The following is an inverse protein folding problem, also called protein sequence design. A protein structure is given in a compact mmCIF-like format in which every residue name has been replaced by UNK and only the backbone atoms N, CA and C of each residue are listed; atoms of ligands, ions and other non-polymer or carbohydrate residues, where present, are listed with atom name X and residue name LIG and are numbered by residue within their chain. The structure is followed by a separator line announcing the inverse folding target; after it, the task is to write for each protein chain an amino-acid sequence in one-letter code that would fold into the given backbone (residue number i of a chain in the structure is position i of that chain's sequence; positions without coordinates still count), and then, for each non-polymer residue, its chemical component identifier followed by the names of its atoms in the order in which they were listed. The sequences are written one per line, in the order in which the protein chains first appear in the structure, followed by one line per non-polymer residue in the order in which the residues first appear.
data_IF_783903332032
#
_entry.id   IF_783903332032
#
_cell.length_a   1.000
_cell.length_b   1.000
_cell.length_c   1.000
_cell.angle_alpha   90.00
_cell.angle_beta   90.00
_cell.angle_gamma   90.00
#
_symmetry.space_group_name_H-M   'P 1'
#
loop_
_entity.id
_entity.type
_entity.pdbx_description
1 polymer ?
#
# COMPACT_ATOMS: atom_id res chain seq x y z
N UNK A 1 9.71 38.23 87.23
CA UNK A 1 8.64 39.19 87.40
C UNK A 1 8.70 39.66 85.67
N UNK A 2 7.36 40.07 85.63
CA UNK A 2 6.99 40.07 84.15
C UNK A 2 6.93 39.03 83.30
N UNK A 3 5.26 38.49 83.10
CA UNK A 3 4.40 37.87 81.86
C UNK A 3 4.51 38.64 80.19
N UNK A 4 4.46 37.88 79.73
CA UNK A 4 3.83 38.26 78.52
C UNK A 4 2.87 37.08 78.01
N UNK A 5 1.52 36.77 77.68
CA UNK A 5 0.47 36.12 77.19
C UNK A 5 0.70 36.51 75.63
N UNK A 6 0.31 35.71 74.56
CA UNK A 6 -0.35 35.54 73.68
C UNK A 6 -1.25 34.29 73.21
N UNK A 7 -2.01 33.94 73.15
CA UNK A 7 -3.05 33.21 72.91
C UNK A 7 -3.18 32.21 71.37
N UNK A 8 -3.45 31.28 71.68
CA UNK A 8 -4.06 30.22 70.30
C UNK A 8 -4.67 30.47 69.15
N UNK A 9 -4.47 30.64 67.94
CA UNK A 9 -5.34 30.45 66.96
C UNK A 9 -5.44 29.38 66.08
N UNK A 10 -6.54 28.39 66.33
CA UNK A 10 -6.91 27.28 65.61
C UNK A 10 -7.03 27.77 63.80
N UNK A 11 -7.23 26.55 63.12
CA UNK A 11 -6.80 26.16 61.89
C UNK A 11 -8.00 26.98 60.78
N UNK A 12 -7.31 27.59 59.61
CA UNK A 12 -8.09 27.11 58.45
C UNK A 12 -6.89 26.80 57.30
N UNK A 13 -6.69 25.54 57.40
CA UNK A 13 -6.24 25.08 55.72
C UNK A 13 -6.93 25.63 54.12
N UNK A 14 -6.28 25.74 53.32
CA UNK A 14 -6.60 26.77 52.01
C UNK A 14 -7.41 25.16 51.33
N UNK A 15 -8.54 24.84 50.39
CA UNK A 15 -8.39 24.36 50.51
C UNK A 15 -7.56 23.68 48.95
N UNK A 16 -7.28 22.83 48.99
CA UNK A 16 -6.66 21.71 47.83
C UNK A 16 -6.81 21.56 46.08
N UNK A 17 -6.17 22.15 45.26
CA UNK A 17 -6.43 21.88 44.08
C UNK A 17 -7.70 20.76 43.58
N UNK A 18 -9.24 21.07 42.93
CA UNK A 18 -9.69 20.48 42.55
C UNK A 18 -8.93 19.73 41.51
N UNK A 19 -9.21 18.33 42.19
CA UNK A 19 -8.52 16.93 41.24
C UNK A 19 -9.56 17.50 39.99
N UNK A 20 -9.04 17.70 38.97
CA UNK A 20 -9.87 18.05 37.42
C UNK A 20 -9.51 16.39 37.11
N UNK A 21 -10.37 15.64 36.91
CA UNK A 21 -10.59 14.46 36.38
C UNK A 21 -10.40 14.44 35.13
N UNK A 22 -9.22 14.08 34.67
CA UNK A 22 -8.66 13.74 33.68
C UNK A 22 -9.74 12.78 32.86
N UNK A 23 -10.40 13.04 32.23
CA UNK A 23 -11.36 12.49 31.09
C UNK A 23 -10.23 13.08 29.72
N UNK A 24 -8.62 12.73 29.95
CA UNK A 24 -8.20 13.15 28.61
C UNK A 24 -8.59 11.80 27.96
N UNK A 25 -9.68 12.07 26.95
CA UNK A 25 -9.89 11.56 25.64
C UNK A 25 -8.81 11.64 25.11
N UNK A 26 -7.62 10.60 24.88
CA UNK A 26 -6.19 11.01 24.20
C UNK A 26 -6.43 11.09 22.80
N UNK A 27 -6.16 12.41 22.24
CA UNK A 27 -7.42 12.37 20.80
C UNK A 27 -6.04 11.77 20.02
N UNK A 28 -6.63 10.30 19.49
CA UNK A 28 -6.12 9.20 18.10
C UNK A 28 -5.80 10.30 17.40
N UNK A 29 -4.63 9.83 16.84
CA UNK A 29 -4.10 10.77 15.70
C UNK A 29 -4.75 10.36 14.31
N UNK A 30 -6.07 9.47 14.44
CA UNK A 30 -6.83 9.40 13.43
C UNK A 30 -8.05 10.04 13.40
N UNK A 31 -8.27 11.80 14.31
CA UNK A 31 -9.09 12.17 14.21
C UNK A 31 -8.97 13.10 13.09
N UNK A 32 -7.79 13.88 12.71
CA UNK A 32 -6.74 14.61 12.18
C UNK A 32 -6.89 14.64 10.53
N UNK A 33 -7.29 13.05 10.54
CA UNK A 33 -7.92 11.99 8.95
C UNK A 33 -8.31 13.27 8.07
N UNK A 34 -8.01 13.49 6.89
CA UNK A 34 -8.27 14.53 5.82
C UNK A 34 -8.78 15.71 6.50
N UNK A 35 -8.34 16.34 7.32
CA UNK A 35 -8.32 18.02 8.00
C UNK A 35 -7.16 19.04 7.87
N UNK A 36 -7.28 20.04 7.52
CA UNK A 36 -6.54 21.05 8.24
C UNK A 36 -5.32 20.78 8.88
N UNK A 37 -4.05 20.38 9.39
CA UNK A 37 -3.99 20.32 10.37
C UNK A 37 -2.40 21.51 10.39
N UNK A 38 -2.41 21.77 11.37
CA UNK A 38 -1.21 23.36 11.59
C UNK A 38 0.08 22.22 12.41
N UNK A 39 0.98 22.07 11.78
CA UNK A 39 2.63 21.63 11.82
C UNK A 39 3.19 22.43 13.10
N UNK A 40 3.85 22.08 13.83
CA UNK A 40 5.10 22.73 15.04
C UNK A 40 6.34 22.42 14.72
N UNK A 41 6.44 20.51 14.20
CA UNK A 41 8.07 20.46 13.81
C UNK A 41 7.93 19.93 12.60
N UNK A 42 9.17 19.30 11.84
CA UNK A 42 9.32 18.59 10.81
C UNK A 42 9.10 19.84 9.34
N UNK A 43 9.13 19.32 7.98
CA UNK A 43 8.95 20.20 7.20
C UNK A 43 8.02 21.30 6.97
N UNK A 44 6.74 20.67 7.97
CA UNK A 44 5.63 21.60 7.53
C UNK A 44 5.98 22.32 8.91
N UNK A 45 6.65 22.92 9.39
CA UNK A 45 6.62 23.57 10.83
C UNK A 45 6.10 25.00 10.57
N UNK A 46 4.95 25.85 11.44
CA UNK A 46 4.35 26.63 11.52
C UNK A 46 3.60 27.01 10.40
N UNK A 47 2.99 25.65 9.44
CA UNK A 47 2.09 25.76 8.42
C UNK A 47 0.99 24.84 8.35
N UNK A 48 -0.22 25.23 8.21
CA UNK A 48 -1.51 24.68 7.77
C UNK A 48 -1.25 23.61 6.98
N UNK A 49 -1.34 22.02 6.99
CA UNK A 49 -1.06 21.45 5.34
C UNK A 49 -2.53 20.33 5.81
N UNK A 50 -3.58 20.04 4.75
CA UNK A 50 -4.59 19.72 4.35
C UNK A 50 -3.99 18.30 3.60
N UNK A 51 -3.91 17.13 4.11
CA UNK A 51 -3.50 15.82 2.72
C UNK A 51 -4.48 15.71 2.59
N UNK A 52 -4.67 14.43 1.15
CA UNK A 52 -5.45 13.85 0.49
C UNK A 52 -4.73 12.39 -0.46
N UNK A 53 -5.30 11.45 -0.22
CA UNK A 53 -4.71 10.04 -0.65
C UNK A 53 -5.46 9.82 -1.72
N UNK A 54 -5.41 9.92 -3.31
CA UNK A 54 -6.36 8.64 -4.05
C UNK A 54 -5.76 7.87 -4.79
N UNK A 55 -6.51 6.15 -4.59
CA UNK A 55 -5.61 5.34 -5.29
C UNK A 55 -6.40 5.65 -6.83
N UNK A 56 -5.19 5.64 -7.55
CA UNK A 56 -5.06 6.04 -9.13
C UNK A 56 -4.91 4.82 -10.38
N UNK A 57 -4.41 3.76 -9.72
CA UNK A 57 -4.17 2.40 -10.00
C UNK A 57 -4.48 1.24 -8.71
N UNK A 58 -6.30 0.90 -8.80
CA UNK A 58 -6.19 -0.60 -8.31
C UNK A 58 -5.42 -1.47 -8.60
N UNK A 59 -5.53 -2.69 -7.39
CA UNK A 59 -5.04 -4.14 -7.55
C UNK A 59 -6.57 -4.33 -8.23
N UNK A 60 -6.63 -5.46 -9.19
CA UNK A 60 -7.95 -6.31 -9.53
C UNK A 60 -7.61 -7.72 -9.29
N UNK A 61 -7.02 -8.11 -8.86
CA UNK A 61 -6.63 -9.90 -8.68
C UNK A 61 -5.21 -10.32 -8.07
N UNK A 62 -5.43 -11.32 -7.13
CA UNK A 62 -3.97 -11.58 -6.77
C UNK A 62 -4.24 -13.24 -6.94
N UNK A 63 -2.99 -13.74 -6.68
CA UNK A 63 -2.77 -15.14 -6.25
C UNK A 63 -2.64 -15.68 -4.77
N UNK A 64 -3.26 -16.02 -4.35
CA UNK A 64 -3.13 -16.39 -2.73
C UNK A 64 -1.32 -17.30 -2.68
N UNK A 65 -0.43 -16.66 -1.77
CA UNK A 65 0.76 -16.49 -1.35
C UNK A 65 0.84 -17.97 -1.69
N UNK A 66 2.08 -18.40 -2.23
CA UNK A 66 2.50 -19.85 -1.41
C UNK A 66 4.19 -19.37 -1.77
N UNK A 67 4.81 -19.68 -0.70
CA UNK A 67 6.44 -19.94 0.32
C UNK A 67 7.26 -20.03 -1.40
N UNK A 68 7.04 -20.66 -2.11
CA UNK A 68 7.72 -20.92 -2.90
C UNK A 68 7.39 -19.96 -4.42
N UNK A 69 6.25 -19.30 -4.90
CA UNK A 69 5.96 -18.86 -5.98
C UNK A 69 4.93 -17.94 -5.13
N UNK A 70 5.77 -16.59 -4.99
CA UNK A 70 5.17 -15.68 -4.03
C UNK A 70 4.61 -14.61 -5.75
N UNK A 71 3.34 -14.12 -6.07
CA UNK A 71 2.61 -13.06 -6.94
C UNK A 71 2.47 -12.20 -5.97
N UNK A 72 2.61 -10.81 -6.21
CA UNK A 72 2.26 -10.07 -5.89
C UNK A 72 1.07 -9.29 -6.51
N UNK A 73 0.24 -8.67 -6.40
CA UNK A 73 -1.20 -8.05 -6.39
C UNK A 73 -1.21 -7.30 -7.58
N UNK A 74 -1.53 -7.85 -8.60
CA UNK A 74 -1.79 -7.29 -10.24
C UNK A 74 -3.51 -6.52 -10.59
N UNK A 75 -3.29 -5.24 -11.02
CA UNK A 75 -1.41 -4.36 -11.36
C UNK A 75 -1.39 -3.97 -9.90
N UNK A 76 -0.20 -3.47 -9.97
CA UNK A 76 0.79 -3.37 -8.28
C UNK A 76 -0.39 -1.98 -7.90
N UNK A 77 -1.10 -1.57 -6.76
CA UNK A 77 -1.97 -0.43 -6.40
C UNK A 77 -0.83 0.65 -6.76
N UNK A 78 -1.27 1.79 -6.82
CA UNK A 78 -0.94 2.99 -6.60
C UNK A 78 -1.78 4.36 -6.47
N UNK A 79 -0.90 5.07 -5.19
CA UNK A 79 -1.90 5.61 -4.42
C UNK A 79 -1.22 7.19 -4.69
N UNK A 80 -1.75 8.24 -5.27
CA UNK A 80 -1.53 9.58 -5.18
C UNK A 80 -1.43 10.75 -4.20
N UNK A 81 -0.36 11.01 -3.21
CA UNK A 81 -0.44 11.81 -2.34
C UNK A 81 -0.32 13.36 -3.01
N UNK A 82 -1.42 14.28 -2.53
CA UNK A 82 -1.86 15.72 -2.95
C UNK A 82 -1.68 16.03 -1.39
N UNK A 83 -1.17 17.17 -1.50
CA UNK A 83 -1.07 17.97 -0.33
C UNK A 83 -1.44 20.02 -0.34
N UNK A 84 -1.69 20.46 0.93
CA UNK A 84 -2.78 21.92 0.23
C UNK A 84 -2.24 22.40 1.90
N UNK A 85 -1.45 23.44 1.06
CA UNK A 85 -1.28 25.07 2.29
C UNK A 85 -2.73 25.32 2.48
N UNK A 86 -3.29 25.46 3.62
CA UNK A 86 -4.30 26.27 4.12
C UNK A 86 -3.98 27.39 5.15
N UNK A 87 -4.65 28.36 4.64
CA UNK A 87 -5.03 29.81 5.10
C UNK A 87 -6.29 30.26 5.89
N UNK A 88 -6.06 30.76 7.17
CA UNK A 88 -7.00 31.47 7.34
C UNK A 88 -7.62 30.10 8.16
N UNK A 89 -7.98 29.18 8.35
CA UNK A 89 -8.75 27.78 9.04
C UNK A 89 -9.88 28.41 9.49
N UNK A 90 -10.91 27.83 9.03
CA UNK A 90 -12.21 28.28 10.13
C UNK A 90 -12.95 29.02 9.93
N UNK A 91 -12.18 30.41 9.09
CA UNK A 91 -12.78 31.61 8.72
C UNK A 91 -13.82 31.82 7.52
N UNK A 92 -14.40 33.02 7.18
CA UNK A 92 -15.25 32.61 6.06
C UNK A 92 -14.00 33.04 4.46
N UNK A 93 -12.79 33.30 5.11
CA UNK A 93 -12.05 33.38 4.15
C UNK A 93 -10.80 31.99 4.01
N UNK A 94 -11.40 31.59 4.15
CA UNK A 94 -10.36 29.72 4.42
C UNK A 94 -10.04 29.51 2.89
N UNK A 95 -8.68 29.34 2.60
CA UNK A 95 -8.13 28.85 1.03
C UNK A 95 -7.71 28.09 1.06
N UNK A 96 -8.09 27.13 0.45
CA UNK A 96 -6.82 25.81 0.42
C UNK A 96 -6.06 25.95 -1.03
N UNK A 97 -4.84 25.60 -1.20
CA UNK A 97 -3.70 25.58 -2.50
C UNK A 97 -3.21 24.58 -2.69
N UNK A 98 -2.90 24.00 -3.47
CA UNK A 98 -2.09 22.64 -3.50
C UNK A 98 -0.65 23.14 -4.09
N UNK A 99 0.34 22.58 -3.07
CA UNK A 99 1.74 22.11 -3.20
C UNK A 99 2.29 22.38 -4.70
N UNK A 100 2.52 23.22 -5.52
CA UNK A 100 2.44 23.21 -7.06
C UNK A 100 3.94 22.51 -7.43
N UNK A 101 4.58 22.16 -6.68
CA UNK A 101 6.58 21.61 -6.73
C UNK A 101 6.60 20.85 -5.73
N UNK A 102 5.96 19.56 -6.03
CA UNK A 102 6.59 18.48 -4.59
C UNK A 102 8.33 18.06 -4.69
N UNK A 103 9.12 18.59 -5.88
CA UNK A 103 10.12 18.11 -5.48
C UNK A 103 10.81 19.28 -3.94
N UNK A 104 10.62 20.20 -3.72
CA UNK A 104 10.72 21.12 -2.22
C UNK A 104 10.07 20.63 -1.41
N UNK A 105 9.70 19.23 -1.11
CA UNK A 105 9.14 18.26 -0.30
C UNK A 105 9.97 17.33 0.07
N UNK A 106 10.21 17.01 1.32
CA UNK A 106 11.46 15.73 1.62
C UNK A 106 10.53 14.88 1.66
N UNK A 107 10.43 13.52 0.70
CA UNK A 107 10.30 12.62 0.86
C UNK A 107 10.83 11.53 2.00
N UNK A 108 11.69 11.51 2.20
CA UNK A 108 12.51 11.27 3.53
C UNK A 108 11.44 11.59 4.81
N UNK A 109 11.22 10.04 5.26
CA UNK A 109 9.92 10.11 6.05
C UNK A 109 8.51 9.98 5.99
N UNK A 110 8.14 10.12 5.02
CA UNK A 110 6.89 9.82 3.73
C UNK A 110 6.56 8.52 3.62
N UNK A 111 5.45 8.49 4.80
CA UNK A 111 5.12 6.86 4.60
C UNK A 111 3.83 6.73 4.17
N UNK A 112 3.50 5.23 3.80
CA UNK A 112 2.28 5.17 3.44
C UNK A 112 2.31 3.68 3.58
N UNK A 113 0.83 3.14 4.87
CA UNK A 113 0.74 2.05 5.74
C UNK A 113 -0.46 1.34 4.64
N UNK A 114 -0.90 -0.01 4.61
CA UNK A 114 -1.89 -0.23 4.22
C UNK A 114 -2.87 -1.67 4.96
N UNK A 115 -3.84 -1.60 5.00
CA UNK A 115 -4.81 -2.46 5.73
C UNK A 115 -5.65 -3.35 4.75
N UNK A 116 -5.68 -4.63 5.34
CA UNK A 116 -6.60 -5.59 4.36
C UNK A 116 -7.55 -5.71 5.01
N UNK A 117 -8.96 -5.65 4.21
CA UNK A 117 -10.26 -5.87 4.80
C UNK A 117 -11.42 -6.73 3.98
N UNK A 118 -12.03 -8.47 4.19
CA UNK A 118 -12.55 -8.74 4.01
C UNK A 118 -13.41 -8.20 3.10
N UNK A 119 -14.06 -8.43 2.02
CA UNK A 119 -15.45 -7.87 1.40
C UNK A 119 -16.32 -9.45 1.00
N UNK A 120 -17.35 -9.67 1.84
CA UNK A 120 -18.23 -10.86 1.47
C UNK A 120 -19.14 -10.61 0.31
N UNK A 121 -19.31 -11.61 -0.88
CA UNK A 121 -19.44 -11.94 -1.63
C UNK A 121 -21.21 -12.14 -2.04
N UNK A 122 -21.90 -11.97 -0.71
CA UNK A 122 -23.39 -11.97 -0.25
C UNK A 122 -23.59 -10.70 0.68
N UNK A 123 -24.35 -9.67 0.43
CA UNK A 123 -25.37 -9.05 1.62
C UNK A 123 -25.70 -9.59 2.32
N UNK A 124 -24.74 -10.13 3.63
CA UNK A 124 -25.73 -10.08 4.75
C UNK A 124 -26.44 -9.37 5.33
N UNK A 125 -28.00 -9.21 5.68
CA UNK A 125 -28.62 -8.07 6.67
C UNK A 125 -27.46 -7.62 7.36
N UNK A 126 -27.61 -6.42 7.88
CA UNK A 126 -26.87 -5.85 9.14
C UNK A 126 -27.18 -6.53 10.46
N UNK A 127 -26.80 -7.63 10.79
CA UNK A 127 -26.64 -7.85 12.41
C UNK A 127 -25.96 -6.84 12.74
N UNK A 128 -26.51 -6.09 13.41
CA UNK A 128 -25.57 -4.96 13.94
C UNK A 128 -25.28 -5.73 15.87
N UNK A 129 -24.06 -6.04 15.01
CA UNK A 129 -23.01 -5.96 16.39
C UNK A 129 -22.79 -4.42 16.55
N UNK A 130 -23.49 -4.32 18.09
CA UNK A 130 -23.32 -3.25 19.05
C UNK A 130 -22.08 -2.44 19.30
N UNK A 131 -20.85 -3.16 18.81
CA UNK A 131 -19.18 -3.05 19.61
C UNK A 131 -18.36 -3.08 18.00
N UNK A 132 -18.97 -2.81 17.10
CA UNK A 132 -17.95 -2.63 16.07
C UNK A 132 -17.88 -0.60 15.35
N UNK A 133 -17.18 -0.34 15.05
CA UNK A 133 -17.02 0.60 14.43
C UNK A 133 -16.95 0.51 12.78
N UNK A 134 -18.25 1.25 12.21
CA UNK A 134 -18.18 0.52 10.33
C UNK A 134 -17.26 1.79 10.12
N UNK A 135 -15.73 1.45 9.12
CA UNK A 135 -15.01 2.94 8.95
C UNK A 135 -15.22 2.53 7.32
N UNK A 136 -16.03 1.64 6.35
CA UNK A 136 -16.14 1.52 4.79
C UNK A 136 -17.29 1.34 4.79
N UNK A 137 -17.63 1.71 3.65
CA UNK A 137 -18.90 0.57 3.12
C UNK A 137 -18.56 0.05 1.70
N UNK A 138 -18.81 -0.61 1.18
CA UNK A 138 -18.70 -1.14 -0.69
C UNK A 138 -19.95 -2.24 -0.24
N UNK A 139 -20.50 -1.49 -1.93
CA UNK A 139 -21.92 -2.15 -2.01
C UNK A 139 -22.47 -2.12 -1.40
N UNK A 140 -23.06 -1.28 -0.72
CA UNK A 140 -23.85 -1.81 0.27
C UNK A 140 -23.42 -2.17 1.54
N UNK A 141 -22.18 -3.24 1.87
CA UNK A 141 -22.31 -3.90 3.10
C UNK A 141 -21.07 -2.70 3.27
N UNK A 142 -21.39 -2.65 4.47
CA UNK A 142 -20.20 -1.99 5.79
C UNK A 142 -18.70 -3.06 6.47
N UNK A 143 -17.81 -1.84 6.37
CA UNK A 143 -16.84 -2.83 6.75
C UNK A 143 -16.24 -2.23 8.03
N UNK A 144 -16.01 -2.86 8.78
CA UNK A 144 -15.56 -3.24 10.21
C UNK A 144 -14.57 -2.89 10.03
N UNK A 145 -13.88 -1.68 11.74
CA UNK A 145 -12.46 -1.76 11.73
C UNK A 145 -12.06 -3.42 12.32
N UNK A 146 -12.91 -3.81 13.11
CA UNK A 146 -12.54 -4.80 13.67
C UNK A 146 -12.02 -6.47 12.97
N UNK A 147 -12.90 -6.30 11.55
CA UNK A 147 -13.05 -7.02 10.24
C UNK A 147 -11.38 -7.22 9.51
N UNK A 148 -10.47 -6.31 9.96
CA UNK A 148 -9.05 -6.06 9.21
C UNK A 148 -7.75 -7.79 9.29
N UNK A 149 -7.90 -7.26 8.63
CA UNK A 149 -7.16 -8.93 7.82
C UNK A 149 -5.88 -8.27 7.64
N UNK A 150 -4.99 -7.38 7.91
CA UNK A 150 -3.55 -6.93 7.60
C UNK A 150 -2.82 -7.67 7.80
N UNK A 151 -2.61 -9.08 8.65
CA UNK A 151 -1.92 -9.95 9.25
C UNK A 151 -2.01 -10.86 8.36
N UNK A 152 -3.03 -11.13 7.03
CA UNK A 152 -3.17 -11.89 6.15
C UNK A 152 -2.32 -11.35 4.48
N UNK A 153 -1.18 -10.03 5.00
CA UNK A 153 -0.61 -9.82 3.53
C UNK A 153 0.70 -10.03 3.85
N UNK A 154 1.46 -10.08 3.19
CA UNK A 154 2.52 -10.47 2.74
C UNK A 154 3.76 -9.57 1.76
N UNK A 155 4.89 -8.95 2.13
CA UNK A 155 5.60 -8.04 1.69
C UNK A 155 5.50 -6.65 2.41
N UNK A 156 5.31 -5.67 1.41
CA UNK A 156 5.74 -4.14 2.01
C UNK A 156 4.33 -3.94 1.92
N UNK A 157 4.03 -4.10 3.14
CA UNK A 157 2.73 -3.29 3.87
C UNK A 157 2.91 -1.64 4.56
N UNK A 158 3.93 -1.18 4.21
CA UNK A 158 4.29 0.37 4.18
C UNK A 158 5.35 0.29 3.27
N UNK A 159 5.33 1.57 2.64
CA UNK A 159 6.28 2.20 1.00
C UNK A 159 6.47 3.65 1.33
N UNK A 160 7.60 4.21 1.44
CA UNK A 160 7.90 5.16 1.14
C UNK A 160 7.52 5.83 -0.43
N UNK A 161 7.00 7.34 -0.76
CA UNK A 161 7.03 7.60 -2.04
C UNK A 161 8.16 7.86 -3.19
N UNK A 162 7.53 7.49 -4.24
CA UNK A 162 8.48 8.06 -5.66
C UNK A 162 8.01 9.65 -6.01
N UNK A 163 8.59 10.54 -6.38
CA UNK A 163 8.17 11.38 -6.97
C UNK A 163 8.77 11.54 -8.73
N UNK A 164 7.35 11.50 -8.94
CA UNK A 164 7.52 10.52 -11.05
C UNK A 164 6.61 12.25 -11.67
N UNK A 165 6.87 12.13 -13.00
CA UNK A 165 6.09 12.74 -13.56
C UNK A 165 4.55 12.07 -13.82
N UNK A 166 3.96 13.04 -13.69
CA UNK A 166 2.32 12.20 -13.90
C UNK A 166 1.49 13.23 -14.54
N UNK A 167 0.48 12.79 -15.85
CA UNK A 167 -0.06 13.85 -16.31
C UNK A 167 0.70 15.09 -16.20
N UNK A 168 1.95 15.68 -16.74
CA UNK A 168 2.86 16.56 -16.91
C UNK A 168 3.09 17.35 -15.69
N UNK A 169 2.87 16.73 -14.51
CA UNK A 169 3.33 17.40 -13.39
C UNK A 169 3.96 16.47 -12.60
N UNK A 170 4.70 17.03 -11.99
CA UNK A 170 5.12 16.38 -10.50
C UNK A 170 4.16 15.37 -9.59
N UNK A 171 4.72 14.13 -9.16
CA UNK A 171 3.56 13.55 -8.12
C UNK A 171 4.18 12.54 -7.34
N UNK A 172 3.89 12.35 -5.88
CA UNK A 172 4.53 12.33 -5.03
C UNK A 172 3.11 10.92 -5.09
N UNK A 173 3.86 9.49 -5.36
CA UNK A 173 3.22 8.47 -5.36
C UNK A 173 3.99 7.02 -4.57
N UNK A 174 3.02 6.34 -3.81
CA UNK A 174 2.96 5.33 -3.11
C UNK A 174 2.74 4.35 -4.03
N UNK A 175 3.53 3.23 -3.68
CA UNK A 175 3.64 2.11 -5.04
C UNK A 175 3.57 0.81 -4.04
N UNK A 176 2.85 0.04 -4.08
CA UNK A 176 2.70 -1.25 -3.30
C UNK A 176 2.75 -2.31 -4.17
N UNK A 177 4.43 -2.21 -4.83
CA UNK A 177 4.71 -3.55 -5.68
C UNK A 177 5.02 -4.73 -5.43
N UNK A 178 5.57 -4.99 -4.10
CA UNK A 178 5.30 -6.07 -3.32
C UNK A 178 4.33 -6.47 -2.61
N UNK A 179 2.98 -6.39 -3.25
CA UNK A 179 1.91 -6.84 -1.49
C UNK A 179 1.34 -7.82 -2.13
N UNK A 180 1.16 -8.94 -1.31
CA UNK A 180 0.60 -10.56 -1.55
C UNK A 180 -0.30 -10.66 -0.40
N UNK A 181 -1.25 -11.98 -1.02
CA UNK A 181 -2.43 -12.00 0.28
C UNK A 181 -1.87 -13.86 0.44
N UNK A 182 -2.40 -14.11 1.87
CA UNK A 182 -2.38 -15.49 2.36
C UNK A 182 -3.92 -16.53 2.18
N UNK A 183 -4.59 -15.35 2.42
CA UNK A 183 -6.30 -16.08 1.77
C UNK A 183 -6.82 -15.81 0.96
N UNK A 184 -7.33 -16.91 0.10
CA UNK A 184 -8.37 -16.78 -0.75
C UNK A 184 -9.64 -15.67 -0.51
N UNK A 185 -10.56 -15.33 -1.29
CA UNK A 185 -11.73 -14.02 -1.31
C UNK A 185 -11.37 -12.76 -1.84
N UNK A 186 -12.19 -11.93 -1.78
CA UNK A 186 -12.43 -10.57 -2.24
C UNK A 186 -12.07 -9.78 -1.01
N UNK A 187 -11.51 -8.74 -1.03
CA UNK A 187 -10.93 -7.56 -0.47
C UNK A 187 -11.01 -6.63 -0.66
N UNK A 188 -10.70 -5.19 0.02
CA UNK A 188 -10.34 -4.07 -0.26
C UNK A 188 -9.11 -3.78 0.62
N UNK A 189 -8.35 -2.36 -0.01
CA UNK A 189 -7.27 -2.01 0.94
C UNK A 189 -7.30 -0.57 1.22
N UNK A 190 -7.38 -0.21 2.35
CA UNK A 190 -7.46 0.86 3.30
C UNK A 190 -6.04 1.54 3.19
N UNK A 191 -5.46 2.46 2.56
CA UNK A 191 -4.20 2.88 2.89
C UNK A 191 -4.01 4.22 3.70
N UNK A 192 -3.27 4.77 4.48
CA UNK A 192 -2.94 5.84 5.18
C UNK A 192 -1.55 6.59 5.18
N UNK A 193 -1.56 7.83 5.27
CA UNK A 193 -0.32 8.19 5.09
C UNK A 193 -0.16 9.46 5.97
N UNK A 194 1.42 9.15 6.53
CA UNK A 194 1.45 10.21 7.50
C UNK A 194 3.26 10.64 7.32
N UNK A 195 3.74 11.48 8.03
CA UNK A 195 5.15 11.75 7.87
C UNK A 195 5.50 11.45 9.32
N UNK A 196 6.91 10.83 9.28
CA UNK A 196 7.44 10.80 10.86
C UNK A 196 8.20 12.22 11.53
N UNK A 197 8.71 13.00 10.71
CA UNK A 197 9.20 14.23 11.19
C UNK A 197 8.45 14.91 11.76
N UNK A 198 6.75 15.54 10.72
CA UNK A 198 6.10 16.58 10.82
C UNK A 198 4.96 16.14 12.14
N UNK A 199 4.94 17.05 13.11
CA UNK A 199 4.20 16.59 14.75
C UNK A 199 2.99 17.83 14.59
N UNK A 200 1.79 17.81 14.93
CA UNK A 200 0.60 18.57 14.62
C UNK A 200 0.54 19.41 16.23
N UNK A 201 0.61 20.26 16.42
CA UNK A 201 0.13 21.35 17.01
C UNK A 201 -1.07 20.85 18.47
N UNK A 202 -0.76 20.38 19.66
CA UNK A 202 -1.28 19.41 21.15
C UNK A 202 -1.38 18.45 20.30
N UNK A 203 -0.90 17.65 19.68
CA UNK A 203 -0.51 16.14 19.52
C UNK A 203 0.69 15.82 20.02
N UNK A 204 0.91 14.37 21.00
CA UNK A 204 2.22 14.07 21.63
C UNK A 204 2.56 12.98 20.47
N UNK A 205 1.78 12.42 19.41
CA UNK A 205 1.63 11.40 18.96
C UNK A 205 2.02 11.90 17.10
N UNK A 206 2.32 11.17 16.36
CA UNK A 206 2.26 11.06 14.80
C UNK A 206 0.75 10.99 14.93
N UNK A 207 0.32 11.85 13.73
CA UNK A 207 -1.05 12.17 12.90
C UNK A 207 -0.74 11.53 12.15
N UNK A 208 -1.78 10.26 11.54
CA UNK A 208 -2.14 10.07 10.13
C UNK A 208 -3.10 11.20 9.60
N UNK A 209 -1.97 11.24 8.55
CA UNK A 209 -2.71 12.84 7.83
C UNK A 209 -4.12 12.45 6.89
N UNK A 210 -3.74 11.27 5.95
CA UNK A 210 -5.00 11.11 4.98
C UNK A 210 -5.13 10.05 4.94
N UNK A 211 -6.38 8.86 4.55
CA UNK A 211 -6.74 8.19 4.15
C UNK A 211 -7.76 8.00 3.39
N UNK A 212 -6.91 6.61 2.25
CA UNK A 212 -8.57 6.53 1.31
C UNK A 212 -8.42 5.07 1.38
N UNK A 213 -9.87 4.53 0.45
CA UNK A 213 -10.57 3.53 0.45
C UNK A 213 -10.23 2.58 -1.22
N UNK A 214 -8.99 1.41 -1.28
CA UNK A 214 -8.97 1.20 -3.05
C UNK A 214 -10.55 0.59 -3.36
N UNK A 215 -10.16 0.25 -4.40
CA UNK A 215 -11.05 -0.58 -4.93
C UNK A 215 -11.14 -2.18 -4.68
N UNK A 216 -12.42 -2.79 -4.97
CA UNK A 216 -12.31 -4.43 -4.67
C UNK A 216 -11.82 -5.27 -5.64
N UNK A 217 -11.29 -6.37 -4.77
CA UNK A 217 -9.95 -7.26 -5.72
C UNK A 217 -10.26 -8.18 -5.35
N UNK A 218 -9.96 -9.77 -5.93
CA UNK A 218 -10.01 -11.05 -5.89
C UNK A 218 -8.77 -11.52 -6.00
N UNK A 219 -8.82 -12.27 -4.92
CA UNK A 219 -7.59 -13.48 -4.75
C UNK A 219 -7.90 -14.70 -4.81
N UNK A 220 -7.17 -15.19 -6.04
CA UNK A 220 -7.51 -16.73 -6.61
C UNK A 220 -6.89 -17.75 -5.77
N UNK A 221 -7.34 -19.12 -5.87
CA UNK A 221 -6.61 -20.34 -5.49
C UNK A 221 -5.55 -20.05 -6.34
N UNK A 222 -4.19 -20.89 -6.53
CA UNK A 222 -3.29 -21.69 -7.39
C UNK A 222 -4.22 -22.75 -8.62
N UNK A 223 -5.23 -23.09 -9.00
CA UNK A 223 -5.55 -23.72 -9.96
C UNK A 223 -6.75 -22.90 -10.34
N UNK A 224 -7.38 -21.94 -9.93
CA UNK A 224 -8.46 -20.95 -10.59
C UNK A 224 -7.78 -19.54 -10.87
N UNK A 225 -6.57 -18.83 -11.05
CA UNK A 225 -5.69 -17.89 -10.99
C UNK A 225 -6.07 -17.91 -12.57
N UNK A 226 -6.54 -16.66 -12.85
CA UNK A 226 -6.64 -16.47 -14.79
C UNK A 226 -4.96 -16.48 -15.56
N UNK A 227 -4.17 -16.16 -14.72
CA UNK A 227 -2.89 -15.81 -15.01
C UNK A 227 -3.32 -14.07 -15.06
N UNK A 228 -1.68 -13.64 -15.44
CA UNK A 228 -1.06 -12.00 -15.41
C UNK A 228 -1.34 -11.46 -16.57
N UNK A 229 -2.16 -10.34 -16.87
CA UNK A 229 -2.07 -9.81 -17.69
C UNK A 229 -1.30 -8.73 -18.23
N UNK A 230 -1.22 -8.26 -19.34
CA UNK A 230 -0.19 -7.31 -19.71
C UNK A 230 -0.04 -6.02 -18.88
N UNK A 231 1.21 -5.34 -18.58
CA UNK A 231 0.89 -4.35 -17.42
C UNK A 231 0.15 -3.08 -18.27
N UNK A 232 -0.45 -2.29 -16.97
CA UNK A 232 -1.30 -0.89 -17.36
C UNK A 232 0.08 -0.13 -17.97
N UNK A 233 -0.66 0.99 -18.56
CA UNK A 233 0.43 1.86 -18.85
C UNK A 233 1.01 3.11 -17.84
N UNK A 234 -0.09 2.99 -16.98
CA UNK A 234 0.80 3.69 -15.49
C UNK A 234 2.26 2.27 -15.07
N UNK A 235 1.83 1.30 -15.17
CA UNK A 235 3.11 0.45 -14.29
C UNK A 235 4.18 0.33 -15.11
N UNK A 236 3.92 0.12 -16.35
CA UNK A 236 5.46 0.61 -17.61
C UNK A 236 5.71 1.67 -17.20
N UNK A 237 5.25 2.99 -17.27
CA UNK A 237 5.56 4.63 -17.04
C UNK A 237 6.18 4.22 -16.02
N UNK A 238 5.70 3.81 -14.69
CA UNK A 238 6.41 3.87 -13.17
C UNK A 238 7.77 3.22 -13.27
N UNK A 239 8.08 1.87 -14.08
CA UNK A 239 8.92 1.03 -14.62
C UNK A 239 10.01 1.86 -15.18
N UNK A 240 9.81 3.34 -15.96
CA UNK A 240 10.83 3.59 -16.53
C UNK A 240 11.08 5.09 -15.83
N UNK A 241 10.23 5.08 -14.70
CA UNK A 241 10.81 5.89 -13.42
C UNK A 241 11.95 5.57 -12.87
N UNK A 242 12.37 4.25 -12.79
CA UNK A 242 13.28 3.56 -11.82
C UNK A 242 12.35 2.59 -10.63
N UNK A 243 10.99 2.98 -10.86
CA UNK A 243 10.42 1.72 -9.70
C UNK A 243 10.31 0.26 -9.86
N UNK A 244 10.94 0.04 -9.20
CA UNK A 244 11.19 -1.60 -9.10
C UNK A 244 10.02 -2.24 -9.53
N UNK A 245 9.25 -2.37 -10.38
CA UNK A 245 8.76 -3.24 -10.99
C UNK A 245 8.25 -4.67 -12.05
N UNK A 246 7.76 -5.53 -11.98
CA UNK A 246 7.71 -6.29 -13.28
C UNK A 246 7.22 -5.98 -14.24
N UNK A 247 7.38 -5.62 -15.57
CA UNK A 247 6.76 -5.32 -16.54
C UNK A 247 6.29 -6.46 -17.27
N UNK A 248 5.28 -6.06 -18.34
CA UNK A 248 4.73 -7.36 -19.19
C UNK A 248 4.25 -6.60 -20.25
N UNK A 249 4.35 -6.87 -21.71
CA UNK A 249 4.23 -6.00 -22.69
C UNK A 249 2.66 -7.14 -23.21
N UNK A 250 3.16 -8.40 -23.20
CA UNK A 250 1.94 -9.38 -23.27
C UNK A 250 1.62 -10.42 -22.43
N UNK A 251 0.03 -10.62 -22.59
CA UNK A 251 -0.60 -12.03 -21.61
C UNK A 251 0.69 -13.10 -22.66
N UNK A 252 0.96 -13.64 -21.36
CA UNK A 252 1.49 -15.09 -21.31
C UNK A 252 0.21 -16.09 -21.46
N UNK A 253 -0.22 -16.43 -22.46
CA UNK A 253 -1.30 -17.51 -23.03
C UNK A 253 -0.57 -19.12 -22.02
N UNK A 254 -1.47 -19.40 -21.24
CA UNK A 254 -0.88 -21.17 -20.67
C UNK A 254 -1.19 -21.99 -22.25
N UNK A 255 -0.06 -22.43 -22.85
CA UNK A 255 -0.09 -23.09 -24.00
C UNK A 255 -1.49 -24.72 -23.18
N UNK A 256 -2.26 -24.78 -24.00
CA UNK A 256 -3.43 -25.98 -23.64
C UNK A 256 -2.30 -27.52 -24.13
N UNK A 257 -2.41 -28.04 -23.24
CA UNK A 257 -1.55 -29.34 -23.52
C UNK A 257 -2.65 -30.78 -24.06
N UNK A 258 -3.38 -30.58 -25.23
CA UNK A 258 -4.22 -31.11 -25.55
C UNK A 258 -5.23 -30.81 -26.94
N UNK A 259 -4.30 -30.58 -28.22
CA UNK A 259 -4.75 -30.74 -28.94
C UNK A 259 -3.73 -32.49 -29.50
N UNK A 260 -4.37 -33.21 -29.89
CA UNK A 260 -3.94 -34.46 -30.36
C UNK A 260 -3.10 -34.06 -31.61
N UNK A 261 -1.93 -35.24 -31.83
CA UNK A 261 -1.05 -35.38 -32.86
C UNK A 261 -2.06 -36.14 -33.56
N UNK A 262 -3.09 -35.64 -34.95
CA UNK A 262 -3.44 -36.56 -35.29
C UNK A 262 -2.61 -37.29 -36.69
N UNK A 263 -2.50 -38.73 -36.33
CA UNK A 263 -1.97 -39.89 -37.17
C UNK A 263 -2.20 -39.42 -38.52
N UNK A 264 -1.81 -39.14 -39.34
CA UNK A 264 -0.45 -39.18 -40.62
C UNK A 264 -0.26 -40.43 -40.63
N UNK A 265 -0.77 -41.35 -40.87
CA UNK A 265 -0.39 -42.98 -41.38
C UNK A 265 0.32 -42.84 -42.55
N UNK A 266 2.13 -43.76 -42.62
CA UNK A 266 2.46 -43.37 -44.16
C UNK A 266 1.93 -44.25 -44.88
N UNK A 267 2.06 -43.50 -46.64
CA UNK A 267 1.34 -44.41 -47.42
C UNK A 267 3.42 -44.80 -48.16
N UNK A 268 3.04 -46.44 -48.83
CA UNK A 268 4.17 -46.56 -49.36
C UNK A 268 3.80 -45.90 -50.74
N UNK A 269 5.09 -45.89 -51.55
CA UNK A 269 6.12 -46.39 -52.71
C UNK A 269 6.91 -45.60 -53.22
N UNK A 270 7.92 -45.75 -53.80
CA UNK A 270 8.85 -45.97 -55.01
C UNK A 270 9.41 -45.02 -55.46
N UNK A 271 10.72 -44.96 -55.73
CA UNK A 271 11.41 -43.07 -56.25
C UNK A 271 12.90 -43.80 -55.96
N UNK A 272 13.48 -44.90 -56.50
CA UNK A 272 15.06 -45.26 -56.78
C UNK A 272 15.92 -43.46 -56.83
N UNK A 273 17.41 -42.98 -56.85
CA UNK A 273 18.55 -42.75 -56.65
C UNK A 273 19.69 -43.20 -56.25
N UNK A 274 20.23 -44.00 -56.61
CA UNK A 274 22.09 -44.47 -56.07
C UNK A 274 22.79 -43.03 -55.94
N UNK A 275 23.79 -43.10 -55.16
CA UNK A 275 25.32 -42.68 -55.20
C UNK A 275 25.61 -41.29 -53.86
N UNK A 276 26.28 -40.94 -53.17
CA UNK A 276 27.54 -42.22 -52.96
C UNK A 276 28.10 -41.77 -51.71
N UNK A 277 29.11 -42.67 -51.35
CA UNK A 277 30.09 -42.75 -50.31
C UNK A 277 31.41 -42.07 -49.89
N UNK A 278 31.56 -41.28 -49.11
CA UNK A 278 32.95 -41.02 -48.52
C UNK A 278 32.94 -40.75 -47.02
N UNK A 279 33.50 -41.74 -46.05
CA UNK A 279 34.60 -41.96 -45.94
C UNK A 279 34.85 -41.05 -44.56
N UNK A 280 34.84 -41.48 -43.76
CA UNK A 280 35.85 -40.26 -42.23
C UNK A 280 37.33 -40.31 -42.76
N UNK A 281 37.51 -39.89 -41.46
CA UNK A 281 37.67 -40.60 -40.07
C UNK A 281 37.85 -39.29 -38.93
N UNK A 282 38.01 -39.95 -37.54
CA UNK A 282 37.68 -39.83 -36.10
C UNK A 282 39.71 -39.77 -35.97
N UNK A 283 39.89 -38.80 -34.70
CA UNK A 283 40.55 -38.37 -33.94
C UNK A 283 40.03 -37.47 -32.77
N UNK A 284 39.98 -38.60 -31.43
CA UNK A 284 40.68 -38.86 -30.55
C UNK A 284 42.08 -37.74 -30.04
N UNK A 285 42.19 -37.58 -29.09
CA UNK A 285 43.24 -36.45 -28.19
C UNK A 285 42.81 -35.62 -27.02
N UNK A 286 42.53 -36.44 -25.93
CA UNK A 286 42.93 -35.45 -24.18
C UNK A 286 44.08 -35.50 -23.99
N UNK A 287 44.20 -34.22 -23.20
CA UNK A 287 44.89 -33.95 -22.36
C UNK A 287 44.79 -32.91 -21.46
N UNK A 288 43.85 -32.18 -20.45
CA UNK A 288 44.74 -32.28 -19.05
C UNK A 288 45.72 -31.28 -19.13
N UNK A 289 45.38 -30.69 -17.95
CA UNK A 289 46.11 -29.75 -16.68
C UNK A 289 46.69 -28.19 -16.77
N UNK A 290 46.61 -27.38 -15.92
CA UNK A 290 47.42 -26.47 -15.61
C UNK A 290 46.54 -25.21 -15.52
N UNK A 291 46.07 -24.39 -14.30
CA UNK A 291 46.84 -23.47 -13.59
C UNK A 291 46.90 -22.39 -13.57
N UNK A 292 46.55 -21.94 -12.71
CA UNK A 292 47.10 -20.55 -12.01
C UNK A 292 47.32 -18.99 -13.03
N UNK A 293 46.38 -17.96 -12.52
CA UNK A 293 46.26 -16.89 -12.02
C UNK A 293 45.33 -16.16 -11.41
#
# INVERSE_FOLDING_TARGET
MFTHFYAGYESSQPAGPATFSQNDSQAHGTDLIGRPILFVHGQFAGSTIRAELREIQQAELGRKYARVDRRPLDPPPVVQLRLFKVRDVGTEHELESEIPNYEDVQILGLLCTVDLFPVPFVSKSPSKSEASETVHYVNNHPIEESSKATSALVGATFVQPSVIDYEGKKAILFVFADLAVKIEGSFILRYRFFDIFSRPYNYQDLAIQAECYGGAFHVYSTKEFPGLQASTELTKHLARWGVRLNTRETERRRRKKGETREHFSPSPNSGTRKRKRSSGPSTDGGFQSDEEE
#
